data_IF_698861967077
#
_entry.id   IF_698861967077
#
_cell.length_a   1.000
_cell.length_b   1.000
_cell.length_c   1.000
_cell.angle_alpha   90.00
_cell.angle_beta   90.00
_cell.angle_gamma   90.00
#
_symmetry.space_group_name_H-M   'P 1'
#
loop_
_entity.id
_entity.type
_entity.pdbx_description
1 polymer ?
#
# COMPACT_ATOMS: atom_id res chain seq x y z
N UNK A 1 1.63 -13.45 0.82
CA UNK A 1 2.26 -12.04 0.54
C UNK A 1 2.00 -10.96 -0.25
N UNK A 2 2.06 -10.47 0.74
CA UNK A 2 1.00 -9.24 0.50
C UNK A 2 1.10 -8.62 -0.84
N UNK A 3 0.23 -7.99 -1.65
CA UNK A 3 0.69 -7.11 -3.05
C UNK A 3 1.70 -6.37 -3.22
N UNK A 4 1.53 -5.44 -1.63
CA UNK A 4 2.46 -4.51 -1.48
C UNK A 4 3.86 -4.55 -0.96
N UNK A 5 3.93 -5.76 -0.40
CA UNK A 5 5.41 -5.82 0.00
C UNK A 5 6.61 -6.65 -1.32
N UNK A 6 5.44 -7.49 -2.16
CA UNK A 6 5.98 -7.85 -3.01
C UNK A 6 6.15 -6.50 -4.25
N UNK A 7 5.45 -5.65 -4.65
CA UNK A 7 5.42 -4.39 -5.51
C UNK A 7 6.81 -3.44 -5.15
N UNK A 8 6.93 -3.54 -3.37
CA UNK A 8 8.64 -2.48 -3.11
C UNK A 8 9.41 -3.96 -3.37
N UNK A 9 9.38 -5.16 -3.35
CA UNK A 9 10.28 -5.74 -3.47
C UNK A 9 10.94 -5.64 -4.84
N UNK A 10 9.72 -5.77 -5.91
CA UNK A 10 10.33 -5.52 -7.48
C UNK A 10 10.90 -4.44 -7.35
N UNK A 11 10.84 -3.23 -6.34
CA UNK A 11 11.48 -2.19 -6.91
C UNK A 11 12.96 -2.17 -6.26
N UNK A 12 13.28 -2.72 -4.85
CA UNK A 12 14.64 -3.13 -4.77
C UNK A 12 15.25 -3.95 -5.73
N UNK A 13 14.74 -4.70 -6.21
CA UNK A 13 15.44 -5.89 -7.46
C UNK A 13 15.78 -4.38 -8.79
N UNK A 14 15.16 -4.27 -8.68
CA UNK A 14 15.13 -3.47 -10.06
C UNK A 14 16.40 -1.80 -9.67
N UNK A 15 17.18 -2.30 -8.48
CA UNK A 15 17.98 -0.80 -8.13
C UNK A 15 17.13 0.09 -7.53
N UNK A 16 15.95 0.60 -7.29
CA UNK A 16 15.22 1.38 -6.83
C UNK A 16 15.59 1.85 -5.48
N UNK A 17 14.61 2.51 -4.84
CA UNK A 17 15.07 2.69 -2.85
C UNK A 17 13.46 2.59 -2.11
N UNK A 18 13.65 1.89 -1.30
CA UNK A 18 12.51 2.13 -0.62
C UNK A 18 12.66 3.17 0.76
N UNK A 19 11.56 4.35 0.37
CA UNK A 19 11.64 5.03 1.43
C UNK A 19 10.89 5.02 2.58
N UNK A 20 9.41 4.70 2.94
CA UNK A 20 8.72 4.33 3.83
C UNK A 20 7.53 4.10 3.82
N UNK A 21 7.70 2.88 4.73
CA UNK A 21 6.02 2.24 4.84
C UNK A 21 4.73 2.73 5.66
N UNK A 22 4.06 3.14 5.70
CA UNK A 22 2.72 2.96 6.60
C UNK A 22 1.78 1.98 6.47
N UNK A 23 1.75 1.36 7.74
CA UNK A 23 0.81 0.99 8.02
C UNK A 23 -0.58 0.77 7.58
N UNK A 24 -1.53 -0.03 7.38
CA UNK A 24 -3.15 0.04 7.71
C UNK A 24 -3.58 0.37 9.48
N UNK A 25 -4.03 1.40 9.42
CA UNK A 25 -4.93 1.40 11.05
C UNK A 25 -6.61 1.15 10.72
N UNK A 26 -7.25 0.95 12.06
CA UNK A 26 -8.57 0.59 12.28
C UNK A 26 -9.50 1.74 11.86
N UNK A 27 -8.89 3.15 11.04
CA UNK A 27 -9.69 4.42 11.27
C UNK A 27 -9.04 4.63 9.70
N UNK A 28 -7.94 4.52 8.74
CA UNK A 28 -7.47 4.30 7.76
C UNK A 28 -7.46 2.79 7.18
N UNK A 29 -8.02 2.36 6.47
CA UNK A 29 -7.85 0.67 6.01
C UNK A 29 -6.91 1.03 5.17
N UNK A 30 -6.23 1.34 4.82
CA UNK A 30 -5.08 1.62 3.42
C UNK A 30 -3.73 1.64 3.65
N UNK A 31 -2.80 0.77 3.62
CA UNK A 31 -1.33 0.42 3.76
C UNK A 31 -0.52 0.96 2.69
N UNK A 32 0.37 2.39 2.98
CA UNK A 32 0.85 2.93 1.89
C UNK A 32 2.54 2.74 1.77
N UNK A 33 2.94 2.90 0.76
CA UNK A 33 4.49 2.36 0.70
C UNK A 33 4.96 4.06 -0.54
N UNK A 34 5.85 4.46 0.21
CA UNK A 34 6.74 5.32 -1.03
C UNK A 34 8.14 5.13 -1.11
N UNK A 35 8.07 4.92 -2.79
CA UNK A 35 9.10 4.40 -3.18
C UNK A 35 10.05 5.14 -3.87
N UNK A 36 11.21 5.07 -4.55
CA UNK A 36 12.19 6.05 -5.53
C UNK A 36 12.87 5.01 -6.60
N UNK A 37 12.52 5.50 -7.88
CA UNK A 37 12.78 4.56 -8.93
C UNK A 37 14.49 4.99 -9.20
N UNK A 38 15.54 4.04 -9.79
CA UNK A 38 16.97 5.03 -9.96
C UNK A 38 17.23 5.67 -10.78
N UNK A 39 16.39 6.84 -11.33
CA UNK A 39 15.98 8.28 -11.33
C UNK A 39 16.11 9.08 -10.71
N UNK A 40 15.45 8.77 -9.37
CA UNK A 40 15.42 9.48 -8.39
C UNK A 40 14.00 9.95 -8.23
N UNK A 41 12.63 9.24 -9.55
CA UNK A 41 11.41 9.61 -9.59
C UNK A 41 10.38 9.44 -8.43
N UNK A 42 9.97 9.87 -7.35
CA UNK A 42 9.01 9.24 -6.28
C UNK A 42 7.81 8.84 -6.60
N UNK A 43 7.12 7.96 -6.07
CA UNK A 43 5.87 7.47 -6.27
C UNK A 43 5.35 6.78 -4.86
N UNK A 44 4.05 6.88 -4.80
CA UNK A 44 3.51 6.55 -3.28
C UNK A 44 2.10 4.87 -4.20
N UNK A 45 2.59 4.08 -3.70
CA UNK A 45 1.61 2.63 -3.90
C UNK A 45 0.85 2.63 -2.32
N UNK A 46 -0.53 2.38 -2.80
CA UNK A 46 -1.91 2.27 -1.85
C UNK A 46 -2.21 0.79 -2.08
N UNK A 47 -2.45 0.38 -1.12
CA UNK A 47 -3.11 -0.81 -0.54
C UNK A 47 -3.75 -1.02 0.17
N UNK A 48 -5.38 -1.22 -0.46
CA UNK A 48 -6.29 -1.13 0.76
C UNK A 48 -6.56 -2.38 1.00
N UNK A 49 -6.54 -2.52 2.32
CA UNK A 49 -6.65 -3.64 3.30
C UNK A 49 -8.15 -3.63 3.12
N UNK A 50 -8.66 -4.31 2.65
CA UNK A 50 -10.40 -4.84 2.73
C UNK A 50 -10.17 -6.35 4.33
N UNK A 51 -10.63 -5.59 4.95
CA UNK A 51 -11.08 -5.63 6.13
C UNK A 51 -12.48 -6.13 5.73
N UNK A 52 -12.82 -7.60 5.56
CA UNK A 52 -14.03 -7.43 5.30
C UNK A 52 -15.63 -7.08 5.84
N UNK A 53 -15.46 -5.52 6.41
CA UNK A 53 -17.19 -4.64 5.94
C UNK A 53 -17.59 -4.81 4.68
N UNK A 54 -18.41 -5.43 4.21
CA UNK A 54 -19.20 -5.77 3.40
C UNK A 54 -20.27 -4.11 3.45
N UNK A 55 -19.61 -3.09 2.87
CA UNK A 55 -20.40 -1.69 3.23
C UNK A 55 -21.92 -1.82 2.78
N UNK A 56 -22.11 -3.04 2.41
CA UNK A 56 -23.92 -3.37 2.07
C UNK A 56 -24.55 -3.26 3.39
N UNK A 57 -24.19 -3.24 4.69
CA UNK A 57 -24.99 -3.52 5.92
C UNK A 57 -25.01 -1.94 6.39
N UNK A 58 -25.01 -0.79 5.76
CA UNK A 58 -25.20 0.36 6.40
C UNK A 58 -26.65 1.05 6.12
N UNK A 59 -27.27 0.19 5.84
CA UNK A 59 -28.64 0.90 5.37
C UNK A 59 -29.46 -0.04 6.26
N UNK A 60 -29.91 0.13 7.49
CA UNK A 60 -31.11 -0.07 8.26
C UNK A 60 -32.51 0.58 7.42
N UNK A 61 -33.59 -0.43 7.42
CA UNK A 61 -34.76 0.13 7.34
C UNK A 61 -35.38 1.52 7.61
#
# INVERSE_FOLDING_TARGET
MDDLDDAISAVLAGGGEHVVSRESTSFVPVRMGELRDTEGNGFELRQFMSDGEDLTSLNPP
#
